data_IF_738461030924
#
_entry.id   IF_738461030924
#
_cell.length_a   1.000
_cell.length_b   1.000
_cell.length_c   1.000
_cell.angle_alpha   90.00
_cell.angle_beta   90.00
_cell.angle_gamma   90.00
#
_symmetry.space_group_name_H-M   'P 1'
#
loop_
_entity.id
_entity.type
_entity.pdbx_description
1 polymer ?
#
# COMPACT_ATOMS: atom_id res chain seq x y z
N UNK A 1 11.67 -17.41 2.80
CA UNK A 1 10.43 -18.51 2.65
C UNK A 1 9.52 -17.71 4.14
N UNK A 2 10.48 -17.79 5.25
CA UNK A 2 9.53 -16.75 6.19
C UNK A 2 8.96 -15.33 5.57
N UNK A 3 9.76 -15.01 5.21
CA UNK A 3 9.69 -13.29 4.60
C UNK A 3 8.06 -12.97 3.74
N UNK A 4 8.21 -13.99 2.97
CA UNK A 4 6.71 -14.10 2.07
C UNK A 4 5.65 -14.67 2.99
N UNK A 5 6.24 -15.54 3.88
CA UNK A 5 4.55 -15.54 4.97
C UNK A 5 4.63 -14.59 5.73
N UNK A 6 5.78 -13.69 6.43
CA UNK A 6 5.16 -12.23 7.39
C UNK A 6 4.62 -11.90 6.53
N UNK A 7 5.00 -11.16 5.31
CA UNK A 7 4.19 -10.30 3.90
C UNK A 7 2.55 -10.55 4.14
N UNK A 8 2.60 -11.69 4.19
CA UNK A 8 0.80 -12.34 4.19
C UNK A 8 0.15 -12.20 5.38
N UNK A 9 0.96 -12.90 6.62
CA UNK A 9 0.59 -12.78 7.64
C UNK A 9 0.37 -11.22 8.14
N UNK A 10 1.38 -10.01 7.86
CA UNK A 10 1.21 -8.67 7.93
C UNK A 10 -0.66 -8.27 7.17
N UNK A 11 -0.62 -8.44 6.20
CA UNK A 11 -1.83 -8.18 5.54
C UNK A 11 -3.06 -8.87 6.01
N UNK A 12 -2.80 -10.13 6.65
CA UNK A 12 -4.12 -10.36 7.03
C UNK A 12 -4.19 -9.39 8.50
N UNK A 13 -3.65 -9.20 9.39
CA UNK A 13 -3.64 -8.52 10.81
C UNK A 13 -3.70 -6.97 10.29
N UNK A 14 -3.89 -6.17 9.19
CA UNK A 14 -4.28 -5.12 8.86
C UNK A 14 -5.76 -4.93 8.92
N UNK A 15 -6.16 -3.83 9.64
CA UNK A 15 -7.68 -3.84 9.70
C UNK A 15 -8.43 -3.48 8.08
N UNK A 16 -9.59 -4.08 8.05
CA UNK A 16 -10.08 -3.55 6.56
C UNK A 16 -10.63 -2.21 7.06
N UNK A 17 -10.09 -1.24 5.84
CA UNK A 17 -10.57 0.12 5.72
C UNK A 17 -12.41 0.10 5.91
N UNK A 18 -12.80 -0.48 5.67
CA UNK A 18 -14.58 -0.53 5.54
C UNK A 18 -14.71 -0.50 7.05
N UNK A 19 -13.87 -1.04 8.17
CA UNK A 19 -14.44 -1.14 9.86
C UNK A 19 -13.92 0.24 10.24
N UNK A 20 -12.86 1.33 9.50
CA UNK A 20 -12.59 2.39 9.91
C UNK A 20 -12.42 3.24 9.14
N UNK A 21 -13.70 4.15 8.88
CA UNK A 21 -13.39 5.39 8.03
C UNK A 21 -12.07 6.05 8.48
N UNK A 22 -11.48 6.07 9.31
CA UNK A 22 -10.16 6.81 9.56
C UNK A 22 -8.97 6.11 8.73
N UNK A 23 -9.03 4.85 8.67
CA UNK A 23 -7.89 4.35 7.87
C UNK A 23 -7.93 4.57 6.52
N UNK A 24 -9.32 4.59 5.95
CA UNK A 24 -9.66 4.92 4.75
C UNK A 24 -8.77 6.22 4.30
N UNK A 25 -8.71 7.30 4.88
CA UNK A 25 -8.27 8.87 4.78
C UNK A 25 -6.82 8.85 5.39
N UNK A 26 -6.17 7.71 5.61
CA UNK A 26 -4.92 7.60 6.57
C UNK A 26 -3.75 7.01 5.27
N UNK A 27 -2.96 7.70 5.01
CA UNK A 27 -1.78 8.00 3.89
C UNK A 27 -0.89 6.71 4.68
N UNK A 28 -0.35 7.03 5.63
CA UNK A 28 0.54 5.29 5.85
C UNK A 28 -0.17 4.20 5.78
N UNK A 29 -1.31 4.00 6.29
CA UNK A 29 -1.88 3.03 6.02
C UNK A 29 -1.77 2.64 4.85
N UNK A 30 -2.13 3.08 3.53
CA UNK A 30 -2.46 2.88 2.23
C UNK A 30 -0.79 2.82 1.75
N UNK A 31 0.25 3.81 2.00
CA UNK A 31 1.38 3.09 1.73
C UNK A 31 2.17 1.99 2.13
N UNK A 32 2.17 1.64 3.40
CA UNK A 32 2.22 -0.28 4.09
C UNK A 32 1.40 -1.30 3.51
N UNK A 33 0.12 -0.67 3.31
CA UNK A 33 -0.95 -1.45 2.56
C UNK A 33 0.29 -1.97 1.09
N UNK A 34 0.05 -1.15 0.46
CA UNK A 34 1.01 -1.07 -1.02
C UNK A 34 1.89 -1.91 -1.03
N UNK A 35 3.08 -1.89 0.25
CA UNK A 35 4.06 -2.30 0.09
C UNK A 35 4.40 -4.14 0.54
N UNK A 36 3.13 -4.06 1.38
CA UNK A 36 2.85 -5.39 1.51
C UNK A 36 2.47 -6.24 0.06
N UNK A 37 1.57 -5.91 -0.31
CA UNK A 37 1.09 -6.21 -1.47
C UNK A 37 1.61 -6.85 -2.45
N UNK A 38 2.62 -5.56 -2.64
CA UNK A 38 4.10 -5.63 -3.88
C UNK A 38 4.90 -6.66 -3.55
N UNK A 39 5.02 -7.26 -2.00
CA UNK A 39 6.12 -7.89 -1.59
C UNK A 39 5.49 -9.39 -1.31
N UNK A 40 4.41 -9.78 -1.90
CA UNK A 40 3.50 -10.75 -2.10
C UNK A 40 2.71 -11.00 -3.47
N UNK A 41 3.29 -10.45 -4.41
CA UNK A 41 3.04 -10.54 -5.75
C UNK A 41 1.50 -9.82 -6.47
N UNK A 42 0.66 -9.33 -5.45
CA UNK A 42 -0.35 -8.50 -5.81
C UNK A 42 -0.03 -7.40 -6.67
N UNK A 43 0.40 -7.41 -7.46
CA UNK A 43 0.37 -5.70 -8.14
C UNK A 43 -0.46 -5.09 -8.54
N UNK A 44 -1.43 -5.37 -9.19
CA UNK A 44 -2.82 -4.68 -9.32
C UNK A 44 -3.48 -4.26 -7.85
N UNK A 45 -3.69 -5.01 -7.03
CA UNK A 45 -3.74 -4.26 -5.94
C UNK A 45 -2.83 -3.63 -4.98
N UNK A 46 -1.73 -3.82 -5.29
CA UNK A 46 -0.71 -2.39 -4.71
C UNK A 46 -0.89 -1.75 -5.39
N UNK A 47 -0.63 -1.94 -7.00
CA UNK A 47 -0.81 -0.12 -7.65
C UNK A 47 -2.08 0.48 -7.31
N UNK A 48 -3.47 -0.10 -6.56
CA UNK A 48 -4.59 0.47 -6.38
C UNK A 48 -4.49 1.38 -4.74
N UNK A 49 -3.60 0.66 -3.99
CA UNK A 49 -3.20 0.93 -2.90
C UNK A 49 -2.31 2.17 -2.70
N UNK A 50 -1.36 2.13 -3.59
CA UNK A 50 -0.37 3.37 -3.97
C UNK A 50 -1.13 4.04 -5.00
N UNK A 51 -2.28 4.36 -5.59
CA UNK A 51 -3.05 5.46 -6.09
C UNK A 51 -3.49 5.99 -4.32
N UNK A 52 -4.08 5.42 -3.45
CA UNK A 52 -5.15 6.03 -2.83
C UNK A 52 -4.11 6.38 -1.76
N UNK A 53 -2.79 6.23 -1.70
CA UNK A 53 -1.57 6.77 -0.85
C UNK A 53 -1.77 8.14 -1.40
N UNK A 54 -1.40 8.14 -2.70
CA UNK A 54 -0.85 8.81 -3.42
C UNK A 54 -1.67 10.41 -3.64
N UNK A 55 -2.97 10.01 -3.67
CA UNK A 55 -4.58 10.83 -3.74
C UNK A 55 -4.74 11.39 -1.98
N UNK A 56 -3.77 10.59 -1.30
CA UNK A 56 -4.26 11.74 0.24
C UNK A 56 -2.91 12.04 0.77
N UNK A 57 -1.99 12.09 0.12
CA UNK A 57 -0.59 12.60 0.53
C UNK A 57 0.01 13.98 -0.16
N UNK A 58 -0.11 15.32 0.28
CA UNK A 58 -0.08 17.09 0.14
C UNK A 58 1.14 16.91 -0.22
N UNK A 59 2.09 16.14 0.24
CA UNK A 59 3.93 16.98 -0.08
C UNK A 59 3.99 16.58 -1.06
N UNK A 60 4.36 17.24 -2.35
CA UNK A 60 4.61 16.81 -3.72
C UNK A 60 6.11 15.92 -3.74
N UNK A 61 6.84 15.54 -2.93
CA UNK A 61 8.39 15.36 -2.68
C UNK A 61 7.84 13.84 -2.46
N UNK A 62 6.90 13.56 -1.17
CA UNK A 62 6.11 12.07 -0.83
C UNK A 62 5.45 11.67 -2.01
N UNK A 63 4.45 12.33 -2.73
CA UNK A 63 3.69 12.09 -3.55
C UNK A 63 4.64 11.45 -4.83
N UNK A 64 5.94 11.85 -5.26
CA UNK A 64 6.80 11.98 -6.26
C UNK A 64 7.46 10.06 -6.19
N UNK A 65 7.88 9.91 -4.82
CA UNK A 65 8.72 8.75 -4.20
C UNK A 65 7.49 7.65 -4.40
N UNK A 66 6.09 8.07 -4.08
CA UNK A 66 4.62 7.35 -4.17
C UNK A 66 4.69 6.54 -5.36
N UNK A 67 4.70 7.45 -6.31
CA UNK A 67 4.44 7.51 -7.81
C UNK A 67 5.64 6.59 -8.41
N UNK A 68 6.68 6.49 -8.11
CA UNK A 68 8.43 5.98 -8.13
C UNK A 68 8.04 4.34 -8.05
N UNK A 69 7.62 4.46 -6.83
CA UNK A 69 7.36 3.26 -6.04
C UNK A 69 6.24 2.05 -6.85
N UNK A 70 4.97 3.20 -7.41
CA UNK A 70 4.03 2.29 -7.97
C UNK A 70 4.25 1.95 -9.88
N UNK A 71 5.54 3.02 -10.04
CA UNK A 71 5.77 2.92 -11.55
C UNK A 71 6.80 1.52 -11.52
N UNK A 72 7.67 1.18 -10.79
CA UNK A 72 8.12 0.22 -10.05
C UNK A 72 7.46 -1.03 -10.37
N UNK A 73 6.39 -0.95 -10.11
CA UNK A 73 5.54 -2.60 -9.98
C UNK A 73 5.78 -3.22 -11.17
N UNK A 74 5.67 -3.79 -11.47
CA UNK A 74 5.06 -4.99 -12.82
C UNK A 74 3.47 -5.41 -12.98
N UNK A 75 3.16 -5.07 -14.17
CA UNK A 75 1.84 -5.75 -14.25
C UNK A 75 1.69 -7.06 -14.33
#
# INVERSE_FOLDING_TARGET
>A
MAEMNGASAALEVMPEVTADARLAEYQPYWAARAELLARTGAHGEARRAYEMAIGLERDPAVRRFLQRRQSALRA
#
